data_IF_197288771732
#
_entry.id   IF_197288771732
#
_cell.length_a   1.000
_cell.length_b   1.000
_cell.length_c   1.000
_cell.angle_alpha   90.00
_cell.angle_beta   90.00
_cell.angle_gamma   90.00
#
_symmetry.space_group_name_H-M   'P 1'
#
loop_
_entity.id
_entity.type
_entity.pdbx_description
1 polymer ?
#
# COMPACT_ATOMS: atom_id res chain seq x y z
N UNK A 1 -0.51 16.19 -3.56
CA UNK A 1 -0.03 16.10 -2.03
C UNK A 1 0.47 17.64 -1.53
N UNK A 2 0.07 17.69 -0.25
CA UNK A 2 0.45 18.93 0.75
C UNK A 2 1.50 18.59 1.81
N UNK A 3 2.53 19.35 1.76
CA UNK A 3 3.92 18.97 2.87
C UNK A 3 3.91 19.93 3.69
N UNK A 4 4.19 20.21 5.37
CA UNK A 4 4.34 20.85 5.99
C UNK A 4 4.83 20.59 6.83
N UNK A 5 6.17 21.03 7.22
CA UNK A 5 7.00 20.57 8.60
C UNK A 5 7.79 18.99 8.26
N UNK A 6 7.91 18.91 7.26
CA UNK A 6 8.61 17.21 6.72
C UNK A 6 7.71 16.39 6.74
N UNK A 7 6.25 16.58 7.07
CA UNK A 7 5.34 15.58 7.05
C UNK A 7 4.32 15.68 5.54
N UNK A 8 4.22 15.05 5.34
CA UNK A 8 3.37 14.57 3.85
C UNK A 8 1.85 14.33 4.09
N UNK A 9 1.17 15.00 3.69
CA UNK A 9 -0.14 15.05 3.94
C UNK A 9 -1.10 14.61 2.09
N UNK A 10 -1.96 12.93 2.64
CA UNK A 10 -2.46 12.77 1.37
C UNK A 10 -4.13 13.55 1.75
N UNK A 11 -4.27 14.47 1.14
CA UNK A 11 -5.67 15.10 1.26
C UNK A 11 -6.56 14.70 -0.27
N UNK A 12 -7.70 14.08 0.56
CA UNK A 12 -8.62 14.07 -0.62
C UNK A 12 -9.73 13.83 -0.19
N UNK A 13 -11.19 14.02 -0.88
CA UNK A 13 -12.55 13.85 -0.88
C UNK A 13 -12.65 12.28 -0.39
N UNK A 14 -13.81 12.97 0.68
CA UNK A 14 -14.42 11.80 1.35
C UNK A 14 -15.53 11.25 0.56
N UNK A 15 -15.39 10.51 -0.32
CA UNK A 15 -16.81 9.47 -1.11
C UNK A 15 -17.83 8.90 0.35
N UNK A 16 -19.00 9.37 0.44
CA UNK A 16 -20.05 9.32 1.19
C UNK A 16 -20.68 7.41 0.83
N UNK A 17 -20.63 6.57 1.81
CA UNK A 17 -21.29 5.25 1.60
C UNK A 17 -20.83 4.54 2.81
N UNK A 18 -21.27 3.48 2.96
CA UNK A 18 -21.65 2.60 3.49
C UNK A 18 -20.25 1.07 3.48
N UNK A 19 -19.12 1.07 4.47
CA UNK A 19 -18.51 -0.32 4.54
C UNK A 19 -18.85 -1.18 3.95
N UNK A 20 -18.31 -2.38 2.38
CA UNK A 20 -18.95 -3.06 2.00
C UNK A 20 -18.48 -4.48 3.43
N UNK A 21 -18.00 -4.53 4.02
CA UNK A 21 -17.86 -5.68 5.30
C UNK A 21 -19.29 -5.14 6.25
N UNK A 22 -19.50 -3.86 6.18
CA UNK A 22 -21.14 -3.90 7.31
C UNK A 22 -22.14 -4.19 6.70
N UNK A 23 -22.28 -4.14 4.82
CA UNK A 23 -23.30 -4.72 4.37
C UNK A 23 -23.55 -5.86 3.83
N UNK A 24 -22.14 -6.38 3.74
CA UNK A 24 -21.83 -7.59 2.97
C UNK A 24 -23.08 -8.77 3.18
N UNK A 25 -22.99 -9.27 4.79
CA UNK A 25 -24.44 -9.93 5.17
C UNK A 25 -25.83 -9.78 4.79
N UNK A 26 -26.05 -8.48 4.50
CA UNK A 26 -27.79 -8.21 4.39
C UNK A 26 -27.91 -8.43 2.63
N UNK A 27 -26.75 -8.40 2.00
CA UNK A 27 -26.42 -8.48 0.48
C UNK A 27 -27.70 -10.25 0.11
N UNK A 28 -28.36 -9.62 -1.32
CA UNK A 28 -28.85 -10.86 -2.10
C UNK A 28 -27.55 -11.22 -2.67
N UNK A 29 -27.77 -12.63 -3.17
CA UNK A 29 -26.95 -13.26 -4.14
C UNK A 29 -27.11 -12.64 -5.12
N UNK A 30 -27.41 -11.89 -5.90
CA UNK A 30 -27.34 -11.48 -7.03
C UNK A 30 -27.28 -10.01 -7.28
N UNK A 31 -27.16 -8.89 -5.91
CA UNK A 31 -26.08 -7.50 -5.31
C UNK A 31 -25.27 -8.29 -5.24
N UNK A 32 -24.54 -9.29 -4.80
CA UNK A 32 -23.46 -10.05 -4.21
C UNK A 32 -22.32 -10.07 -5.59
N UNK A 33 -22.85 -10.94 -6.49
CA UNK A 33 -22.41 -10.90 -8.15
C UNK A 33 -22.14 -9.85 -8.75
N UNK A 34 -22.98 -8.65 -8.63
CA UNK A 34 -23.11 -7.67 -9.46
C UNK A 34 -21.81 -6.61 -9.08
N UNK A 35 -21.55 -6.35 -7.64
CA UNK A 35 -20.88 -6.28 -7.23
C UNK A 35 -18.75 -6.61 -6.98
N UNK A 36 -19.17 -7.93 -7.25
CA UNK A 36 -18.02 -8.66 -7.85
C UNK A 36 -17.67 -8.39 -9.30
N UNK A 37 -18.23 -8.60 -10.28
CA UNK A 37 -18.52 -7.70 -11.55
C UNK A 37 -17.79 -6.83 -12.17
N UNK A 38 -18.08 -5.52 -11.04
CA UNK A 38 -17.79 -4.22 -10.98
C UNK A 38 -16.46 -4.13 -10.14
N UNK A 39 -16.25 -4.96 -9.35
CA UNK A 39 -14.80 -4.45 -9.12
C UNK A 39 -14.05 -5.32 -9.76
N UNK A 40 -14.04 -6.45 -10.25
CA UNK A 40 -13.30 -7.28 -10.96
C UNK A 40 -13.18 -6.05 -12.62
N UNK A 41 -13.86 -5.45 -12.86
CA UNK A 41 -14.26 -4.52 -14.49
C UNK A 41 -12.98 -3.72 -13.68
N UNK A 42 -12.60 -2.50 -12.24
CA UNK A 42 -12.05 -1.94 -11.89
C UNK A 42 -10.75 -2.11 -11.97
N UNK A 43 -10.76 -3.18 -11.94
CA UNK A 43 -9.20 -4.01 -11.49
C UNK A 43 -8.69 -4.45 -12.54
N UNK A 44 -9.46 -4.68 -13.56
CA UNK A 44 -8.80 -5.04 -14.83
C UNK A 44 -8.42 -3.78 -15.78
N UNK A 45 -9.11 -2.56 -15.56
CA UNK A 45 -9.28 -1.32 -16.03
C UNK A 45 -7.64 -0.65 -15.36
N UNK A 46 -7.64 -1.09 -14.04
CA UNK A 46 -6.32 -0.70 -13.34
C UNK A 46 -4.92 -1.53 -13.52
N UNK A 47 -4.82 -2.75 -13.54
CA UNK A 47 -3.79 -3.47 -14.02
C UNK A 47 -3.63 -3.28 -15.49
N UNK A 48 -4.41 -2.95 -15.99
CA UNK A 48 -4.14 -2.30 -17.84
C UNK A 48 -3.38 -0.96 -18.13
N UNK A 49 -3.28 -0.25 -16.68
CA UNK A 49 -2.85 1.23 -16.70
C UNK A 49 -0.76 0.70 -16.75
N UNK A 50 -0.56 1.27 -18.13
CA UNK A 50 1.11 0.75 -18.34
C UNK A 50 1.98 1.85 -17.13
N UNK A 51 3.07 0.60 -16.43
CA UNK A 51 3.79 1.00 -15.65
C UNK A 51 4.67 2.37 -16.28
N UNK A 52 4.53 3.70 -15.13
CA UNK A 52 5.43 4.36 -16.06
C UNK A 52 6.68 4.02 -16.05
N UNK A 53 7.83 4.48 -17.47
CA UNK A 53 8.97 3.77 -17.98
C UNK A 53 10.17 5.08 -17.03
N UNK A 54 11.15 3.75 -16.07
CA UNK A 54 11.37 2.59 -16.19
C UNK A 54 10.39 1.71 -15.59
N UNK A 55 9.71 0.68 -16.00
CA UNK A 55 8.39 -0.20 -15.20
C UNK A 55 9.41 -0.65 -14.08
N UNK A 56 8.95 -0.01 -13.20
CA UNK A 56 9.96 -0.55 -12.18
C UNK A 56 8.86 -0.93 -11.09
N UNK A 57 8.73 -2.61 -10.78
CA UNK A 57 7.90 -2.84 -9.68
C UNK A 57 9.10 -3.33 -8.73
N UNK A 58 9.01 -2.87 -7.35
CA UNK A 58 10.36 -3.01 -6.23
C UNK A 58 10.18 -2.15 -5.30
N UNK A 59 11.10 -2.82 -4.24
CA UNK A 59 11.08 -1.93 -3.04
C UNK A 59 11.51 0.11 -3.67
N UNK A 60 10.96 0.95 -2.85
CA UNK A 60 11.09 2.16 -3.14
C UNK A 60 12.70 2.61 -3.23
N UNK A 61 13.54 1.73 -2.76
CA UNK A 61 15.27 1.76 -3.26
C UNK A 61 15.59 0.95 -4.23
N UNK A 62 14.94 0.69 -5.31
CA UNK A 62 14.98 0.07 -6.43
C UNK A 62 15.56 -1.14 -6.56
N UNK A 63 15.46 -1.82 -4.91
CA UNK A 63 15.80 -2.74 -4.91
C UNK A 63 14.13 -4.45 -5.19
N UNK A 64 14.51 -5.23 -4.69
CA UNK A 64 13.78 -6.59 -5.07
C UNK A 64 12.45 -5.74 -3.56
N UNK A 65 11.21 -6.90 -3.42
CA UNK A 65 10.59 -6.53 -2.87
C UNK A 65 10.68 -6.97 -1.71
N UNK A 66 11.15 -6.40 -0.57
CA UNK A 66 11.23 -7.31 1.05
C UNK A 66 10.01 -7.27 1.71
N UNK A 67 9.44 -8.28 0.77
CA UNK A 67 8.09 -8.51 1.71
C UNK A 67 8.30 -10.34 2.14
N UNK A 68 7.95 -10.71 3.09
CA UNK A 68 7.79 -12.58 3.34
C UNK A 68 7.43 -13.43 2.16
N UNK A 69 6.31 -12.95 1.57
CA UNK A 69 5.89 -13.58 0.54
C UNK A 69 6.44 -13.76 -1.07
N UNK A 70 7.54 -12.32 -1.07
CA UNK A 70 8.06 -12.10 -2.33
C UNK A 70 9.76 -12.35 -2.38
N UNK A 71 10.43 -12.65 -0.70
CA UNK A 71 11.79 -12.99 -0.48
C UNK A 71 12.15 -14.28 -1.51
N UNK A 72 12.66 -14.46 -2.75
CA UNK A 72 13.49 -15.28 -3.77
C UNK A 72 14.88 -15.99 -2.92
N UNK A 73 14.68 -16.39 -2.63
CA UNK A 73 15.89 -17.79 -2.17
C UNK A 73 17.08 -17.19 -1.41
N UNK A 74 17.12 -17.08 0.44
CA UNK A 74 18.56 -17.45 0.55
C UNK A 74 19.02 -16.34 1.47
N UNK A 75 18.34 -15.27 1.80
CA UNK A 75 18.75 -14.44 2.55
C UNK A 75 17.16 -13.99 3.97
N UNK A 76 16.97 -14.75 4.90
CA UNK A 76 16.50 -14.66 5.43
C UNK A 76 16.84 -12.73 6.59
N UNK A 77 15.83 -12.56 5.75
CA UNK A 77 15.37 -10.55 6.21
C UNK A 77 15.08 -10.53 7.61
N UNK A 78 15.87 -10.91 8.56
CA UNK A 78 15.14 -10.38 9.95
C UNK A 78 14.81 -9.14 10.21
N UNK A 79 13.10 -9.40 10.68
CA UNK A 79 12.26 -8.07 10.60
C UNK A 79 13.31 -6.75 11.13
N UNK A 80 14.66 -6.36 11.78
CA UNK A 80 14.84 -5.43 12.12
C UNK A 80 16.16 -4.85 11.17
N UNK A 81 16.57 -5.46 9.82
CA UNK A 81 16.92 -5.34 9.00
C UNK A 81 15.71 -4.04 7.56
N UNK A 82 14.53 -4.69 7.76
CA UNK A 82 13.76 -3.84 7.00
C UNK A 82 13.20 -2.16 7.63
N UNK A 83 13.48 -2.16 8.88
CA UNK A 83 13.48 -0.98 9.20
C UNK A 83 14.46 -0.08 9.76
N UNK A 84 15.98 -1.06 9.73
CA UNK A 84 17.00 -0.21 9.30
C UNK A 84 17.28 0.69 8.33
N UNK A 85 16.69 -0.10 7.19
CA UNK A 85 16.64 0.45 5.90
C UNK A 85 15.73 1.57 5.34
N UNK A 86 14.66 1.58 6.29
CA UNK A 86 13.89 2.65 6.79
C UNK A 86 14.00 4.02 6.86
N UNK A 87 15.00 3.66 7.89
CA UNK A 87 15.71 4.50 8.70
C UNK A 87 16.92 5.52 8.27
N UNK A 88 17.62 4.43 7.39
CA UNK A 88 18.80 5.13 6.62
C UNK A 88 18.71 5.75 5.36
N UNK A 89 17.09 5.22 4.40
CA UNK A 89 16.94 6.20 3.95
C UNK A 89 16.21 7.52 4.14
N UNK A 90 15.63 7.61 5.15
CA UNK A 90 15.43 8.80 5.84
C UNK A 90 16.87 9.70 6.17
N UNK A 91 17.72 9.48 6.71
CA UNK A 91 18.44 10.10 6.81
C UNK A 91 19.23 10.59 5.27
N UNK A 92 18.94 10.05 4.14
CA UNK A 92 19.68 10.45 3.47
C UNK A 92 18.91 11.56 2.40
N UNK A 93 17.87 11.30 2.87
CA UNK A 93 16.30 12.20 2.13
C UNK A 93 15.58 13.14 2.89
N UNK A 94 16.52 13.24 4.18
CA UNK A 94 15.90 14.45 5.42
C UNK A 94 14.58 13.52 6.09
N UNK A 95 14.02 12.80 5.62
CA UNK A 95 12.68 12.66 6.48
C UNK A 95 12.98 11.73 7.84
N UNK A 96 11.98 11.86 9.12
CA UNK A 96 12.08 11.29 9.79
C UNK A 96 10.76 10.52 10.16
N UNK A 97 10.67 9.29 10.65
CA UNK A 97 9.86 8.19 10.79
C UNK A 97 10.32 7.85 12.24
N UNK A 98 9.46 8.20 13.44
CA UNK A 98 9.46 7.43 15.01
C UNK A 98 8.41 6.28 14.78
N UNK A 99 8.99 5.41 15.30
CA UNK A 99 8.07 3.67 15.86
C UNK A 99 7.24 4.59 16.04
N UNK A 100 6.10 4.82 16.26
CA UNK A 100 4.34 4.93 17.03
C UNK A 100 4.45 3.57 17.85
N UNK A 101 4.88 4.04 18.80
CA UNK A 101 4.32 2.91 19.84
C UNK A 101 2.39 3.21 20.17
N UNK A 102 1.78 1.98 20.40
CA UNK A 102 0.77 1.63 20.22
C UNK A 102 0.37 2.17 21.99
N UNK A 103 -0.22 2.91 22.15
CA UNK A 103 -0.19 3.14 23.58
C UNK A 103 -1.93 2.70 24.50
N UNK A 104 -1.45 1.47 25.37
CA UNK A 104 -2.09 0.72 25.96
C UNK A 104 -3.14 1.30 26.92
#
# INVERSE_FOLDING_TARGET
>A
MYRKNDILYLVMQLIPGIDLPKLWGELSKNEKVSICEQLRRIFSQLRAIPAPSPSYFGSISGGPVEHRFFQMDGRRSTYESAFQDIIGLSSRHGLSFTKARRAE
#
